data_IF_861301844086
#
_entry.id   IF_861301844086
#
_cell.length_a   1.000
_cell.length_b   1.000
_cell.length_c   1.000
_cell.angle_alpha   90.00
_cell.angle_beta   90.00
_cell.angle_gamma   90.00
#
_symmetry.space_group_name_H-M   'P 1'
#
loop_
_entity.id
_entity.type
_entity.pdbx_description
1 polymer ?
#
# COMPACT_ATOMS: atom_id res chain seq x y z
N UNK A 1 -13.20 -19.27 -16.49
CA UNK A 1 -11.80 -19.67 -16.57
C UNK A 1 -10.80 -18.75 -15.35
N UNK A 2 -11.36 -17.70 -14.69
CA UNK A 2 -10.66 -16.82 -13.89
C UNK A 2 -10.40 -17.98 -12.36
N UNK A 3 -12.00 -18.26 -12.04
CA UNK A 3 -12.12 -18.89 -11.02
C UNK A 3 -10.81 -20.07 -10.50
N UNK A 4 -10.94 -20.91 -11.32
CA UNK A 4 -9.64 -21.89 -10.91
C UNK A 4 -8.74 -21.40 -10.81
N UNK A 5 -7.81 -20.33 -11.35
CA UNK A 5 -6.55 -19.83 -10.87
C UNK A 5 -6.85 -19.28 -9.96
N UNK A 6 -8.04 -18.87 -9.11
CA UNK A 6 -7.69 -18.35 -7.72
C UNK A 6 -7.71 -19.07 -6.91
N UNK A 7 -8.54 -20.12 -6.88
CA UNK A 7 -8.67 -21.45 -6.49
C UNK A 7 -6.92 -21.80 -5.93
N UNK A 8 -6.25 -22.19 -7.45
CA UNK A 8 -4.90 -23.11 -6.90
C UNK A 8 -4.12 -22.00 -6.41
N UNK A 9 -3.74 -20.69 -6.63
CA UNK A 9 -3.14 -19.66 -5.78
C UNK A 9 -3.53 -19.95 -4.38
N UNK A 10 -4.61 -19.31 -3.94
CA UNK A 10 -4.65 -19.24 -2.43
C UNK A 10 -4.52 -20.80 -2.04
N UNK A 11 -4.44 -22.09 -2.53
CA UNK A 11 -3.85 -23.31 -1.99
C UNK A 11 -2.73 -23.28 -2.07
N UNK A 12 -2.23 -22.49 -3.06
CA UNK A 12 -0.25 -22.25 -2.49
C UNK A 12 0.10 -20.91 -1.90
N UNK A 13 -0.54 -20.21 -1.70
CA UNK A 13 -0.39 -19.11 -0.37
C UNK A 13 -0.64 -20.12 1.02
N UNK A 14 -1.28 -20.91 1.13
CA UNK A 14 -2.30 -21.64 2.04
C UNK A 14 -0.85 -22.83 2.43
N UNK A 15 -0.18 -23.21 1.75
CA UNK A 15 0.72 -24.27 1.86
C UNK A 15 1.78 -23.47 2.15
N UNK A 16 2.23 -22.40 1.83
CA UNK A 16 3.39 -21.59 2.04
C UNK A 16 3.57 -21.14 3.36
N UNK A 17 2.34 -20.88 3.77
CA UNK A 17 1.81 -20.44 5.57
C UNK A 17 2.21 -21.73 6.25
N UNK A 18 1.51 -22.47 6.02
CA UNK A 18 1.92 -23.71 6.52
C UNK A 18 3.00 -24.74 6.75
N UNK A 19 3.90 -24.46 6.06
CA UNK A 19 5.46 -25.20 5.63
C UNK A 19 5.86 -23.86 6.66
N UNK A 20 6.12 -22.12 6.73
CA UNK A 20 6.21 -21.53 7.48
C UNK A 20 6.24 -21.67 9.02
N UNK A 21 4.78 -21.94 9.39
CA UNK A 21 4.66 -22.75 10.46
C UNK A 21 5.24 -23.36 11.28
N UNK A 22 5.58 -24.22 10.48
CA UNK A 22 5.89 -25.98 10.15
C UNK A 22 7.02 -25.56 10.86
N UNK A 23 8.09 -24.92 9.95
CA UNK A 23 9.58 -24.05 10.06
C UNK A 23 9.69 -23.84 11.41
N UNK A 24 8.40 -22.52 11.72
CA UNK A 24 8.72 -22.01 13.03
C UNK A 24 8.84 -23.05 14.51
N UNK A 25 7.56 -23.82 14.20
CA UNK A 25 7.63 -24.39 15.15
C UNK A 25 8.79 -25.53 15.21
N UNK A 26 9.25 -26.27 14.37
CA UNK A 26 10.60 -26.85 14.29
C UNK A 26 11.08 -26.53 15.20
N UNK A 27 11.31 -24.98 14.57
CA UNK A 27 13.01 -24.35 15.30
C UNK A 27 12.81 -23.83 16.58
N UNK A 28 11.50 -24.01 16.90
CA UNK A 28 11.31 -23.34 18.38
C UNK A 28 11.11 -25.06 19.15
N UNK A 29 10.91 -26.00 18.43
CA UNK A 29 10.99 -27.45 19.35
C UNK A 29 12.64 -27.47 18.99
N UNK A 30 13.52 -27.60 18.32
CA UNK A 30 14.48 -27.40 18.13
C UNK A 30 15.41 -27.06 18.89
N UNK A 31 15.12 -25.37 19.23
CA UNK A 31 15.57 -24.74 20.38
C UNK A 31 15.29 -25.60 22.01
N UNK A 32 14.08 -25.37 21.86
CA UNK A 32 13.42 -26.27 23.15
C UNK A 32 14.19 -27.45 23.52
N UNK A 33 14.49 -28.27 22.63
CA UNK A 33 15.55 -29.44 22.68
C UNK A 33 16.97 -29.40 23.17
N UNK A 34 17.24 -28.62 22.78
CA UNK A 34 19.08 -27.99 22.45
C UNK A 34 19.43 -27.25 23.91
N UNK A 35 18.33 -26.77 24.60
CA UNK A 35 17.94 -25.81 25.80
C UNK A 35 17.78 -26.75 26.38
N UNK A 36 17.39 -28.14 26.73
CA UNK A 36 16.94 -29.11 27.40
C UNK A 36 17.96 -29.75 27.65
N UNK A 37 18.58 -30.34 26.55
CA UNK A 37 20.06 -30.86 26.12
C UNK A 37 20.95 -30.27 27.14
N UNK A 38 21.25 -28.98 27.15
CA UNK A 38 22.40 -27.97 27.73
C UNK A 38 22.01 -27.85 29.27
N UNK A 39 20.67 -28.16 29.77
CA UNK A 39 20.27 -28.21 30.81
C UNK A 39 20.30 -29.58 31.49
N UNK A 40 20.59 -30.60 30.86
CA UNK A 40 20.80 -32.06 31.60
C UNK A 40 22.50 -32.10 31.25
N UNK A 41 23.15 -31.10 31.06
CA UNK A 41 24.20 -31.61 31.08
C UNK A 41 25.17 -30.23 32.04
N UNK A 42 24.38 -29.94 32.97
CA UNK A 42 24.93 -29.29 34.08
C UNK A 42 25.73 -27.87 33.59
N UNK A 43 25.62 -27.32 32.30
CA UNK A 43 26.37 -27.03 31.95
C UNK A 43 25.19 -25.34 31.07
N UNK A 44 24.96 -24.07 31.83
CA UNK A 44 24.33 -23.63 31.00
C UNK A 44 24.47 -22.44 30.43
N UNK A 45 25.31 -22.69 28.95
CA UNK A 45 26.45 -21.63 28.24
C UNK A 45 25.24 -20.47 28.41
N UNK A 46 25.44 -18.96 28.69
CA UNK A 46 24.35 -17.76 28.47
C UNK A 46 24.13 -18.17 27.31
N UNK A 47 24.98 -18.10 26.27
CA UNK A 47 24.73 -18.16 24.81
C UNK A 47 23.21 -18.96 24.16
N UNK A 48 22.85 -20.43 24.66
CA UNK A 48 21.83 -20.56 24.39
C UNK A 48 20.44 -20.06 24.43
N UNK A 49 20.20 -19.73 25.76
CA UNK A 49 19.36 -18.85 26.08
C UNK A 49 19.08 -17.18 25.48
N UNK A 50 20.59 -16.83 25.12
CA UNK A 50 20.70 -15.42 24.58
C UNK A 50 19.90 -15.88 22.96
N UNK A 51 20.22 -17.22 22.35
CA UNK A 51 19.64 -17.51 20.95
C UNK A 51 18.20 -17.56 20.84
N UNK A 52 17.63 -18.36 22.20
CA UNK A 52 16.12 -19.02 22.08
C UNK A 52 15.24 -16.87 22.60
N UNK A 53 16.17 -16.40 22.74
CA UNK A 53 15.52 -14.81 23.15
C UNK A 53 15.26 -14.06 22.35
N UNK A 54 16.58 -14.58 21.36
CA UNK A 54 16.55 -13.32 19.98
C UNK A 54 15.61 -14.19 18.90
N UNK A 55 15.58 -15.22 19.27
CA UNK A 55 14.46 -15.48 18.24
C UNK A 55 13.03 -15.70 18.19
N UNK A 56 12.66 -15.45 19.85
CA UNK A 56 11.08 -14.91 20.39
C UNK A 56 11.54 -13.40 20.07
N UNK A 57 12.07 -12.54 20.30
CA UNK A 57 12.22 -11.26 20.19
C UNK A 57 11.87 -10.73 18.66
N UNK A 58 12.19 -11.57 17.40
CA UNK A 58 12.19 -11.31 15.94
C UNK A 58 10.94 -11.97 15.49
N UNK A 59 10.62 -13.03 16.17
CA UNK A 59 9.38 -14.04 15.80
C UNK A 59 8.05 -13.07 16.14
N UNK A 60 8.13 -12.87 17.71
CA UNK A 60 6.90 -12.36 18.39
C UNK A 60 5.99 -10.84 17.42
N UNK A 61 6.74 -10.04 17.58
CA UNK A 61 6.72 -8.74 15.82
C UNK A 61 6.26 -8.81 14.82
N UNK A 62 6.96 -10.01 14.31
CA UNK A 62 6.75 -10.44 12.91
C UNK A 62 5.17 -11.59 12.84
N UNK A 63 5.16 -12.36 13.84
CA UNK A 63 4.19 -12.60 13.82
C UNK A 63 2.63 -11.85 14.19
N UNK A 64 2.71 -10.46 15.00
CA UNK A 64 1.91 -9.35 15.60
C UNK A 64 1.24 -8.60 14.49
N UNK A 65 2.23 -7.95 13.77
CA UNK A 65 2.25 -7.16 12.59
C UNK A 65 1.29 -7.98 11.51
N UNK A 66 2.33 -9.33 11.05
CA UNK A 66 1.22 -9.87 9.91
C UNK A 66 -0.58 -10.56 10.17
N UNK A 67 -0.68 -10.74 11.17
CA UNK A 67 -1.59 -11.28 12.14
C UNK A 67 -2.84 -10.49 12.47
N UNK A 68 -2.44 -9.26 13.20
CA UNK A 68 -3.15 -8.41 14.16
C UNK A 68 -2.58 -6.97 14.03
N UNK A 69 -2.27 -6.18 12.89
CA UNK A 69 -1.82 -4.97 12.20
C UNK A 69 -2.64 -4.18 13.20
N UNK A 70 -1.48 -3.27 14.31
CA UNK A 70 -2.40 -2.18 15.19
C UNK A 70 -2.70 -0.99 13.66
N UNK A 71 -3.49 0.18 14.41
CA UNK A 71 -3.63 0.92 13.29
C UNK A 71 -2.89 1.85 13.04
N UNK A 72 -1.31 2.02 13.75
CA UNK A 72 -0.48 2.62 13.31
C UNK A 72 0.26 2.03 12.57
N UNK A 73 0.38 0.36 12.21
CA UNK A 73 0.75 -0.38 11.48
C UNK A 73 0.35 0.23 9.95
N UNK A 74 -0.77 0.14 9.93
CA UNK A 74 -1.76 0.38 8.42
C UNK A 74 -1.47 1.65 8.26
N UNK A 75 -1.63 2.80 9.07
CA UNK A 75 -1.10 3.73 8.43
C UNK A 75 0.41 4.24 8.04
N UNK A 76 1.29 2.77 8.83
CA UNK A 76 2.93 3.28 8.22
C UNK A 76 2.86 2.74 6.93
N UNK A 77 2.21 1.63 6.88
CA UNK A 77 2.08 0.89 5.43
C UNK A 77 1.59 1.57 4.28
N UNK A 78 0.42 2.50 4.39
CA UNK A 78 -0.22 3.09 3.84
C UNK A 78 0.71 4.64 3.22
N UNK A 79 1.28 4.54 3.89
CA UNK A 79 2.21 6.27 4.00
C UNK A 79 3.94 5.46 3.05
N UNK A 80 4.10 4.11 2.97
CA UNK A 80 4.67 3.74 2.03
C UNK A 80 4.67 3.50 1.20
N UNK A 81 3.46 2.84 0.62
CA UNK A 81 2.83 3.07 -0.58
C UNK A 81 2.87 4.43 -0.91
N UNK A 82 1.96 5.17 -0.70
CA UNK A 82 1.95 6.55 -0.78
C UNK A 82 3.84 6.84 -1.23
N UNK A 83 4.69 6.94 -0.45
CA UNK A 83 5.88 7.07 -0.78
C UNK A 83 6.73 6.73 -2.59
N UNK A 84 5.96 5.28 -2.05
CA UNK A 84 6.60 4.61 -3.83
C UNK A 84 6.17 4.76 -4.34
N UNK A 85 4.86 5.34 -4.54
CA UNK A 85 4.44 5.90 -5.51
C UNK A 85 4.54 7.18 -6.03
N UNK A 86 5.25 8.25 -4.99
CA UNK A 86 5.58 9.61 -5.46
C UNK A 86 6.77 9.35 -6.15
N UNK A 87 7.95 8.62 -5.56
CA UNK A 87 8.80 8.16 -6.17
C UNK A 87 8.63 7.75 -7.85
N UNK A 88 7.43 6.91 -7.97
CA UNK A 88 7.20 6.18 -9.36
C UNK A 88 7.05 7.57 -10.63
N UNK A 89 5.87 8.96 -9.68
CA UNK A 89 5.41 9.68 -10.57
C UNK A 89 6.59 10.47 -11.14
N UNK A 90 7.80 10.40 -10.17
CA UNK A 90 8.82 11.66 -10.04
C UNK A 90 9.50 11.29 -11.45
N UNK A 91 9.90 10.15 -11.23
CA UNK A 91 10.52 9.54 -12.06
C UNK A 91 10.19 9.21 -13.59
N UNK A 92 9.02 9.08 -13.27
CA UNK A 92 8.20 8.56 -14.86
C UNK A 92 8.06 10.44 -15.74
N UNK A 93 7.98 11.50 -14.67
CA UNK A 93 7.88 12.54 -15.37
C UNK A 93 9.38 12.86 -15.63
N UNK A 94 10.20 12.82 -15.17
CA UNK A 94 11.77 13.25 -14.70
C UNK A 94 12.01 12.32 -16.30
N UNK A 95 12.19 11.10 -16.40
CA UNK A 95 12.59 10.19 -17.55
C UNK A 95 11.69 10.79 -19.24
N UNK A 96 10.02 11.00 -19.11
CA UNK A 96 9.71 11.49 -20.15
C UNK A 96 9.94 12.76 -20.75
N UNK A 97 9.76 13.96 -19.69
CA UNK A 97 9.58 15.32 -19.56
C UNK A 97 10.88 15.99 -19.34
N UNK A 98 11.98 15.19 -18.70
CA UNK A 98 13.00 16.39 -18.06
C UNK A 98 12.81 16.89 -16.53
N UNK A 99 13.92 17.03 -16.03
CA UNK A 99 14.03 17.55 -14.52
C UNK A 99 13.13 18.85 -14.29
N UNK A 100 13.22 19.52 -15.79
CA UNK A 100 12.85 21.07 -15.99
C UNK A 100 11.50 21.31 -15.38
N UNK A 101 10.82 19.88 -15.96
CA UNK A 101 9.45 20.04 -15.96
C UNK A 101 8.97 20.20 -14.54
N UNK A 102 9.70 18.93 -13.63
CA UNK A 102 9.62 18.99 -11.80
C UNK A 102 9.98 20.01 -11.41
N UNK A 103 10.89 20.98 -11.68
CA UNK A 103 11.04 21.97 -11.09
C UNK A 103 9.75 23.22 -11.41
N UNK A 104 8.98 23.23 -12.42
CA UNK A 104 7.98 23.69 -12.78
C UNK A 104 6.80 23.19 -12.18
N UNK A 105 6.61 21.98 -11.75
CA UNK A 105 5.47 21.28 -11.22
C UNK A 105 5.58 21.62 -9.65
N UNK A 106 7.12 20.86 -8.97
CA UNK A 106 7.10 21.02 -7.92
C UNK A 106 8.28 22.34 -7.25
N UNK A 107 7.93 22.64 -6.02
CA UNK A 107 8.74 23.54 -4.78
C UNK A 107 10.10 22.44 -4.31
N UNK A 108 9.46 21.48 -3.68
CA UNK A 108 9.83 20.23 -3.08
C UNK A 108 9.15 18.94 -3.86
N UNK A 109 9.88 18.41 -3.75
CA UNK A 109 9.41 16.82 -3.86
C UNK A 109 7.61 16.28 -3.69
N UNK A 110 7.53 17.16 -2.65
CA UNK A 110 5.88 16.61 -2.27
C UNK A 110 5.42 17.86 -1.83
N UNK A 111 5.64 19.23 -2.65
CA UNK A 111 4.75 20.57 -2.65
C UNK A 111 4.16 21.03 -4.33
N UNK A 112 3.47 21.20 -4.42
CA UNK A 112 3.08 21.47 -5.70
C UNK A 112 3.19 23.37 -5.18
N UNK A 113 3.49 23.85 -6.61
CA UNK A 113 3.86 25.14 -7.13
C UNK A 113 1.84 25.55 -7.34
N UNK A 114 1.41 26.73 -6.79
CA UNK A 114 0.17 27.10 -7.05
C UNK A 114 -0.01 27.25 -8.71
N UNK A 115 0.79 27.58 -9.52
CA UNK A 115 0.59 27.17 -11.08
C UNK A 115 0.62 25.70 -11.47
N UNK A 116 0.77 24.66 -10.77
CA UNK A 116 0.79 23.38 -11.49
C UNK A 116 -0.47 22.77 -12.17
N UNK A 117 -1.58 23.38 -10.93
CA UNK A 117 -2.98 22.71 -11.73
C UNK A 117 -2.92 23.00 -13.61
N UNK A 118 -2.77 24.26 -13.59
CA UNK A 118 -2.54 24.76 -15.32
C UNK A 118 -1.45 23.86 -16.38
N UNK A 119 -0.74 23.65 -15.34
CA UNK A 119 0.61 22.87 -16.22
C UNK A 119 0.60 21.67 -16.68
N UNK A 120 -0.18 21.17 -15.53
CA UNK A 120 -0.20 19.71 -15.46
C UNK A 120 -1.38 19.54 -16.73
N UNK A 121 -2.80 20.36 -16.53
CA UNK A 121 -3.75 20.09 -17.39
C UNK A 121 -2.99 20.31 -19.30
N UNK A 122 -2.19 21.40 -19.00
CA UNK A 122 -1.50 21.30 -20.35
C UNK A 122 -0.96 20.62 -21.10
N UNK A 123 -0.12 19.59 -19.83
CA UNK A 123 1.12 18.34 -20.24
C UNK A 123 -0.07 17.46 -20.71
N UNK A 124 -1.21 17.19 -19.76
CA UNK A 124 -2.29 16.13 -20.63
C UNK A 124 -2.77 15.86 -21.50
N UNK A 125 -3.11 17.26 -22.10
CA UNK A 125 -3.53 17.68 -23.85
C UNK A 125 -2.18 17.42 -24.71
N UNK A 126 -1.16 17.09 -24.65
CA UNK A 126 -0.03 16.64 -25.40
C UNK A 126 -0.08 15.11 -25.87
N UNK A 127 -0.20 15.18 -27.02
CA UNK A 127 -0.39 13.75 -27.72
C UNK A 127 1.26 12.90 -27.29
N UNK A 128 2.08 13.29 -26.91
CA UNK A 128 3.03 12.24 -26.43
C UNK A 128 2.91 11.73 -24.98
N UNK A 129 2.10 12.72 -24.09
CA UNK A 129 1.64 12.00 -23.08
C UNK A 129 0.69 11.11 -23.18
N UNK A 130 -0.54 11.54 -23.65
CA UNK A 130 -1.75 10.67 -24.15
C UNK A 130 -1.01 9.38 -24.40
N UNK A 131 -0.22 9.17 -25.93
CA UNK A 131 0.20 7.62 -26.12
C UNK A 131 1.22 7.05 -25.04
N UNK A 132 1.99 7.82 -23.68
CA UNK A 132 2.47 6.74 -22.84
C UNK A 132 1.24 6.56 -21.52
N UNK A 133 1.26 5.17 -21.40
CA UNK A 133 0.23 5.42 -20.24
C UNK A 133 0.96 5.74 -18.70
N UNK A 134 1.83 4.91 -18.80
CA UNK A 134 2.53 5.50 -17.53
C UNK A 134 2.97 6.76 -16.91
N UNK A 135 3.28 7.78 -18.13
CA UNK A 135 3.37 9.13 -17.77
C UNK A 135 2.01 9.92 -17.49
N UNK A 136 1.07 9.23 -18.58
CA UNK A 136 -0.02 9.60 -18.58
C UNK A 136 -1.08 9.78 -17.21
N UNK A 137 -0.76 8.45 -16.48
CA UNK A 137 -1.15 7.75 -15.65
C UNK A 137 -0.71 8.83 -13.87
N UNK A 138 0.82 8.93 -14.76
CA UNK A 138 1.52 9.85 -13.21
C UNK A 138 0.90 11.13 -13.04
N UNK A 139 0.97 11.48 -14.43
CA UNK A 139 -0.05 13.17 -14.72
C UNK A 139 -1.05 13.28 -14.01
N UNK A 140 -1.79 12.61 -14.31
CA UNK A 140 -3.12 12.22 -13.60
C UNK A 140 -3.85 12.61 -11.94
N UNK A 141 -2.70 11.61 -11.67
CA UNK A 141 -2.30 11.70 -10.57
C UNK A 141 -1.82 12.38 -9.72
N UNK A 142 -0.55 13.29 -10.13
CA UNK A 142 -0.62 14.65 -9.68
C UNK A 142 -1.17 15.82 -9.95
N UNK A 143 -2.06 15.74 -11.05
CA UNK A 143 -3.43 16.48 -10.81
C UNK A 143 -4.09 16.54 -9.78
N UNK A 144 -4.90 15.00 -9.81
CA UNK A 144 -5.36 14.73 -8.55
C UNK A 144 -4.83 15.34 -6.99
N UNK A 145 -3.61 15.08 -6.88
CA UNK A 145 -3.04 15.35 -5.52
C UNK A 145 -2.81 16.98 -5.52
N UNK A 146 -2.48 17.70 -6.31
CA UNK A 146 -2.53 19.18 -6.58
C UNK A 146 -3.93 19.81 -6.08
N UNK A 147 -5.22 18.83 -6.41
CA UNK A 147 -6.43 19.55 -6.04
C UNK A 147 -6.34 19.01 -4.96
N UNK A 148 -6.35 18.24 -4.02
CA UNK A 148 -6.39 17.37 -2.76
C UNK A 148 -5.99 18.48 -2.02
N UNK A 149 -4.69 18.50 -2.14
CA UNK A 149 -3.42 19.68 -1.39
C UNK A 149 -4.47 20.95 -1.00
N UNK A 150 -4.93 21.46 -2.48
CA UNK A 150 -5.42 22.95 -2.26
C UNK A 150 -7.24 22.37 -1.61
N UNK A 151 -7.60 21.60 -1.13
CA UNK A 151 -8.94 21.60 -0.74
C UNK A 151 -9.80 21.32 -1.50
N UNK A 152 -9.90 21.07 -3.37
CA UNK A 152 -10.56 20.92 -3.77
C UNK A 152 -10.82 19.85 -4.11
N UNK A 153 -11.24 19.01 -3.74
CA UNK A 153 -11.62 17.49 -3.49
C UNK A 153 -12.88 17.19 -4.74
N UNK A 154 -13.92 17.65 -5.16
CA UNK A 154 -14.28 17.50 -6.09
C UNK A 154 -13.68 17.62 -7.57
N UNK A 155 -13.03 18.58 -7.88
CA UNK A 155 -11.72 18.93 -8.54
C UNK A 155 -10.71 17.67 -9.04
N UNK A 156 -10.27 16.95 -7.66
CA UNK A 156 -9.70 15.45 -8.44
C UNK A 156 -10.47 14.15 -8.39
N UNK A 157 -11.43 14.21 -8.59
CA UNK A 157 -12.39 13.13 -8.40
C UNK A 157 -12.31 12.78 -10.14
N UNK A 158 -12.23 13.44 -10.89
CA UNK A 158 -11.93 13.51 -12.50
C UNK A 158 -10.75 12.73 -12.59
N UNK A 159 -9.98 13.07 -12.41
CA UNK A 159 -8.41 12.71 -12.68
C UNK A 159 -8.20 11.70 -11.86
N UNK A 160 -8.61 11.78 -11.09
CA UNK A 160 -8.56 9.75 -10.00
C UNK A 160 -9.33 8.54 -11.07
N UNK A 161 -10.39 8.95 -11.60
CA UNK A 161 -11.48 8.25 -12.20
C UNK A 161 -10.20 7.85 -13.50
N UNK A 162 -10.50 8.76 -14.45
CA UNK A 162 -9.16 8.70 -15.94
C UNK A 162 -8.06 8.08 -15.06
N UNK A 163 -7.37 8.13 -14.17
CA UNK A 163 -5.87 7.42 -13.59
C UNK A 163 -6.34 5.63 -13.15
N UNK A 164 -7.50 5.58 -12.95
CA UNK A 164 -8.13 4.60 -12.43
C UNK A 164 -8.73 3.60 -13.64
N UNK A 165 -9.22 4.11 -14.90
CA UNK A 165 -9.11 3.57 -16.11
C UNK A 165 -7.74 2.83 -16.81
N UNK A 166 -6.55 3.51 -16.71
CA UNK A 166 -5.20 3.55 -17.23
C UNK A 166 -4.68 1.93 -15.92
N UNK A 167 -4.82 2.33 -14.74
CA UNK A 167 -4.82 1.45 -13.44
C UNK A 167 -5.42 0.77 -12.96
N UNK A 168 -6.67 -0.25 -13.50
CA UNK A 168 -7.61 -0.04 -12.72
C UNK A 168 -7.70 -0.97 -10.78
N UNK A 169 -6.36 -1.72 -10.96
CA UNK A 169 -6.51 -2.19 -9.70
C UNK A 169 -5.66 -1.13 -8.51
N UNK A 170 -5.01 -0.02 -9.19
CA UNK A 170 -4.31 0.87 -8.41
C UNK A 170 -4.84 1.19 -7.07
N UNK A 171 -3.97 0.00 -5.97
CA UNK A 171 -4.42 0.66 -4.65
C UNK A 171 -4.78 2.20 -4.28
N UNK A 172 -3.63 2.40 -4.29
CA UNK A 172 -3.53 4.12 -3.62
C UNK A 172 -4.80 5.23 -4.31
N UNK A 173 -4.59 5.08 -5.54
CA UNK A 173 -5.55 6.32 -6.75
C UNK A 173 -6.82 5.51 -6.49
N UNK A 174 -7.25 4.66 -5.97
CA UNK A 174 -8.52 4.11 -5.06
C UNK A 174 -8.90 4.60 -4.45
N UNK A 175 -7.60 4.50 -2.96
CA UNK A 175 -8.05 5.01 -1.72
C UNK A 175 -8.18 6.13 -1.92
N UNK A 176 -7.33 6.83 -2.86
CA UNK A 176 -7.71 8.36 -2.72
C UNK A 176 -9.13 9.02 -3.51
N UNK A 177 -9.80 8.46 -4.12
CA UNK A 177 -10.52 8.47 -5.11
C UNK A 177 -12.14 8.18 -4.15
N UNK A 178 -12.09 7.07 -3.20
CA UNK A 178 -13.16 6.74 -2.09
C UNK A 178 -12.97 8.14 -1.08
N UNK A 179 -11.88 8.18 -0.55
CA UNK A 179 -11.72 9.49 0.56
C UNK A 179 -11.90 10.69 -0.22
N UNK A 180 -12.06 10.79 -1.32
CA UNK A 180 -12.53 12.40 -1.99
C UNK A 180 -13.87 12.18 -2.11
N UNK A 181 -14.53 11.41 -2.58
CA UNK A 181 -16.11 11.07 -2.38
C UNK A 181 -16.58 11.30 -0.88
N UNK A 182 -15.71 10.66 0.32
CA UNK A 182 -16.40 11.06 1.28
C UNK A 182 -16.08 12.40 2.06
N UNK A 183 -14.70 13.33 1.74
CA UNK A 183 -15.05 14.17 1.49
C UNK A 183 -16.56 15.00 0.96
N UNK A 184 -16.74 14.91 -0.28
CA UNK A 184 -17.79 15.93 -0.78
C UNK A 184 -18.87 15.45 -0.52
N UNK A 185 -19.17 14.54 0.42
CA UNK A 185 -19.83 13.47 1.05
C UNK A 185 -21.08 12.86 -0.11
N UNK A 186 -20.19 12.33 -0.92
CA UNK A 186 -20.89 10.93 -1.57
C UNK A 186 -20.44 9.68 -0.81
N UNK A 187 -21.36 9.50 0.07
CA UNK A 187 -20.73 8.08 1.02
C UNK A 187 -20.98 6.88 0.41
N UNK A 188 -21.90 6.76 -0.79
CA UNK A 188 -22.40 5.45 -1.31
C UNK A 188 -21.16 5.07 -2.41
N UNK A 189 -21.01 6.33 -3.53
CA UNK A 189 -19.51 5.98 -3.91
C UNK A 189 -18.02 5.66 -2.98
N UNK A 190 -17.75 6.21 -1.97
CA UNK A 190 -17.00 6.16 -0.86
C UNK A 190 -17.55 4.06 -0.60
N UNK A 191 -18.08 4.02 -0.27
CA UNK A 191 -18.39 2.92 0.34
C UNK A 191 -18.17 1.83 -0.92
N UNK A 192 -18.51 1.85 -2.41
CA UNK A 192 -18.67 1.64 -3.39
C UNK A 192 -16.53 1.05 -3.65
N UNK A 193 -16.09 2.27 -3.84
CA UNK A 193 -14.70 2.22 -3.84
C UNK A 193 -13.95 1.37 -2.75
N UNK A 194 -14.29 1.35 -1.48
CA UNK A 194 -13.60 0.59 -0.19
C UNK A 194 -13.75 -1.00 -0.69
N UNK A 195 -14.94 -0.87 -1.26
CA UNK A 195 -15.55 -2.14 -1.00
C UNK A 195 -15.23 -3.58 -2.72
N UNK A 196 -14.30 -2.65 -3.23
CA UNK A 196 -13.84 -3.37 -4.81
C UNK A 196 -12.10 -3.31 -4.01
N UNK A 197 -11.73 -2.33 -3.21
CA UNK A 197 -10.45 -2.44 -2.69
C UNK A 197 -10.59 -3.66 -1.81
N UNK A 198 -11.38 -4.48 -1.31
CA UNK A 198 -11.56 -5.39 -0.42
C UNK A 198 -11.53 -7.05 -1.19
N UNK A 199 -12.42 -6.97 -2.39
CA UNK A 199 -12.64 -7.84 -3.09
C UNK A 199 -11.60 -8.35 -4.02
N UNK A 200 -10.60 -7.47 -4.11
CA UNK A 200 -9.10 -7.33 -4.46
C UNK A 200 -7.98 -7.95 -3.54
N UNK A 201 -8.59 -9.06 -2.81
CA UNK A 201 -7.25 -9.62 -1.88
C UNK A 201 -5.80 -9.87 -1.91
N UNK A 202 -5.85 -10.47 -3.34
CA UNK A 202 -4.07 -10.55 -3.83
C UNK A 202 -3.74 -9.54 -3.79
N UNK A 203 -4.12 -8.22 -3.82
CA UNK A 203 -2.47 -6.98 -3.40
C UNK A 203 -2.91 -6.35 -2.20
N UNK A 204 -3.50 -6.93 -1.23
CA UNK A 204 -3.98 -6.24 -0.11
C UNK A 204 -2.99 -7.35 1.07
N UNK A 205 -2.02 -6.25 2.03
CA UNK A 205 -1.52 -6.85 3.40
C UNK A 205 -2.59 -6.75 4.11
N UNK A 206 -2.83 -7.61 5.38
CA UNK A 206 -3.09 -7.66 6.79
C UNK A 206 -3.73 -6.39 6.75
N UNK A 207 -2.76 -5.26 7.17
CA UNK A 207 -2.55 -4.00 7.51
C UNK A 207 -3.62 -3.09 6.31
N UNK A 208 -3.17 -3.39 5.09
CA UNK A 208 -4.24 -2.58 3.82
C UNK A 208 -5.54 -3.03 4.14
N UNK A 209 -5.91 -4.50 4.33
CA UNK A 209 -7.01 -4.77 4.17
C UNK A 209 -8.11 -4.16 6.07
N UNK A 210 -7.33 -4.13 6.95
CA UNK A 210 -8.01 -3.66 7.77
C UNK A 210 -7.63 -1.75 7.87
N UNK A 211 -6.81 -1.30 7.29
CA UNK A 211 -6.66 0.51 7.18
C UNK A 211 -8.31 0.45 6.09
N UNK A 212 -8.64 -0.46 4.89
CA UNK A 212 -9.42 -0.27 3.90
C UNK A 212 -11.34 -0.47 5.07
N UNK A 213 -10.92 -1.39 5.79
CA UNK A 213 -11.96 -2.08 6.04
C UNK A 213 -12.64 -0.49 7.70
N UNK A 214 -11.59 -0.17 7.89
CA UNK A 214 -11.66 0.91 9.22
C UNK A 214 -12.54 2.36 8.44
N UNK A 215 -11.37 2.54 7.58
CA UNK A 215 -12.64 4.08 6.48
C UNK A 215 -13.65 3.55 6.29
N UNK A 216 -14.40 1.63 5.65
CA UNK A 216 -15.73 1.62 5.06
C UNK A 216 -16.40 1.91 6.42
N UNK A 217 -16.24 1.48 7.56
CA UNK A 217 -16.64 1.53 8.86
C UNK A 217 -16.94 2.61 9.39
N UNK A 218 -15.80 3.47 9.00
CA UNK A 218 -16.57 5.03 9.60
C UNK A 218 -17.46 5.92 8.81
N UNK A 219 -17.70 5.75 7.74
CA UNK A 219 -18.98 5.78 6.84
C UNK A 219 -19.80 5.30 7.21
N UNK A 220 -19.77 4.37 7.90
CA UNK A 220 -21.22 3.80 8.33
C UNK A 220 -21.85 4.28 9.27
N UNK A 221 -21.05 4.74 10.50
CA UNK A 221 -21.44 5.45 11.82
C UNK A 221 -22.06 6.45 11.57
N UNK A 222 -21.73 7.30 10.40
CA UNK A 222 -22.39 8.69 10.03
C UNK A 222 -23.65 8.38 9.02
#
# INVERSE_FOLDING_TARGET
MPFAMIEDEKKRRLKKLVIIVLAIFAALVGASYLVYSLLQSGHMPPMALLLLAAVISIAIPMIRSNFFPSDRDCATEYAFHEQRLEKEILQHISNSLGPDTLNHLFSHPDQYRASAGDHLEQLLRQEKVRQNPDLHFALLLSLARFHEKNSTYPSSIAPLIAALEIRPQHFVARMHLAGNYEWVGDAEEARRHYRILLECPEMLSGAMKKFVASSLNAIAVK
#
